data_IF_658448771295
#
_entry.id   IF_658448771295
#
_cell.length_a   1.000
_cell.length_b   1.000
_cell.length_c   1.000
_cell.angle_alpha   90.00
_cell.angle_beta   90.00
_cell.angle_gamma   90.00
#
_symmetry.space_group_name_H-M   'P 1'
#
loop_
_entity.id
_entity.type
_entity.pdbx_description
1 polymer ?
#
# COMPACT_ATOMS: atom_id res chain seq x y z
N UNK A 1 23.13 -32.35 2.35
CA UNK A 1 21.35 -33.21 2.23
C UNK A 1 20.89 -32.50 3.59
N UNK A 2 20.91 -32.75 4.85
CA UNK A 2 20.58 -32.03 6.05
C UNK A 2 19.95 -30.90 6.19
N UNK A 3 20.98 -29.38 5.30
CA UNK A 3 20.65 -28.08 5.75
C UNK A 3 19.07 -27.71 4.55
N UNK A 4 19.09 -28.80 3.38
CA UNK A 4 18.16 -28.57 2.25
C UNK A 4 16.81 -29.22 2.76
N UNK A 5 16.87 -29.89 3.25
CA UNK A 5 15.20 -30.37 3.68
C UNK A 5 15.24 -29.19 5.29
N UNK A 6 16.03 -29.05 5.74
CA UNK A 6 15.22 -27.61 6.88
C UNK A 6 14.51 -26.93 6.07
N UNK A 7 14.90 -26.26 5.06
CA UNK A 7 14.87 -25.41 4.26
C UNK A 7 13.29 -25.50 2.83
N UNK A 8 12.84 -26.39 2.53
CA UNK A 8 12.07 -26.75 1.99
C UNK A 8 10.75 -27.11 3.05
N UNK A 9 10.92 -27.31 4.12
CA UNK A 9 10.15 -27.81 5.24
C UNK A 9 9.73 -26.43 5.74
N UNK A 10 10.83 -24.97 5.82
CA UNK A 10 10.83 -24.02 6.40
C UNK A 10 9.58 -23.26 4.81
N UNK A 11 9.02 -23.49 4.28
CA UNK A 11 8.33 -22.86 3.00
C UNK A 11 7.01 -23.63 3.04
N UNK A 12 6.97 -24.87 3.41
CA UNK A 12 5.85 -25.53 3.34
C UNK A 12 4.88 -25.29 4.74
N UNK A 13 5.65 -25.55 5.71
CA UNK A 13 5.20 -25.52 7.00
C UNK A 13 4.54 -23.64 7.52
N UNK A 14 4.79 -22.79 6.89
CA UNK A 14 5.13 -21.59 6.84
C UNK A 14 3.48 -21.51 7.29
N UNK A 15 2.93 -21.98 5.62
CA UNK A 15 1.69 -21.92 5.21
C UNK A 15 0.52 -22.64 6.45
N UNK A 16 1.49 -23.95 6.94
CA UNK A 16 0.11 -24.43 8.20
C UNK A 16 0.99 -23.77 9.37
N UNK A 17 1.91 -23.25 9.81
CA UNK A 17 1.93 -21.93 11.14
C UNK A 17 0.87 -21.29 10.91
N UNK A 18 0.31 -20.36 9.97
CA UNK A 18 -0.47 -19.40 10.05
C UNK A 18 -2.20 -19.76 10.41
N UNK A 19 -1.95 -21.49 10.51
CA UNK A 19 -3.48 -21.96 11.00
C UNK A 19 -3.15 -22.76 12.31
N UNK A 20 -2.00 -23.02 12.74
CA UNK A 20 -1.34 -23.64 13.92
C UNK A 20 -2.00 -22.87 15.05
N UNK A 21 -2.43 -23.43 16.05
CA UNK A 21 -3.05 -22.43 17.29
C UNK A 21 -1.84 -22.71 18.44
N UNK A 22 -0.67 -23.61 18.00
CA UNK A 22 -0.04 -24.20 19.20
C UNK A 22 1.03 -24.81 18.37
N UNK A 23 2.10 -25.34 19.35
CA UNK A 23 3.52 -25.63 18.57
C UNK A 23 3.10 -27.60 18.38
N UNK A 24 3.61 -27.83 17.57
CA UNK A 24 2.80 -29.86 17.29
C UNK A 24 4.28 -30.34 18.31
N UNK A 25 3.14 -31.44 18.91
CA UNK A 25 4.06 -31.95 20.23
C UNK A 25 4.87 -32.66 19.59
N UNK A 26 5.40 -33.12 18.23
CA UNK A 26 6.50 -33.90 18.11
C UNK A 26 7.74 -33.49 18.34
N UNK A 27 7.62 -31.75 18.54
CA UNK A 27 9.30 -30.76 18.58
C UNK A 27 9.17 -30.84 20.08
N UNK A 28 10.16 -31.60 20.11
CA UNK A 28 10.67 -31.67 21.82
C UNK A 28 11.81 -31.35 22.23
N UNK A 29 12.77 -30.70 21.60
CA UNK A 29 13.78 -29.40 21.65
C UNK A 29 13.18 -28.30 22.53
N UNK A 30 13.88 -27.89 23.50
CA UNK A 30 13.41 -26.40 24.25
C UNK A 30 13.37 -25.40 23.12
N UNK A 31 14.66 -25.31 22.71
CA UNK A 31 14.85 -23.63 21.82
C UNK A 31 14.34 -23.82 20.85
N UNK A 32 13.96 -24.90 19.70
CA UNK A 32 13.25 -24.75 18.86
C UNK A 32 11.62 -24.67 18.69
N UNK A 33 11.27 -25.30 19.87
CA UNK A 33 9.40 -25.21 20.49
C UNK A 33 9.19 -23.79 20.80
N UNK A 34 10.61 -23.09 21.59
CA UNK A 34 9.96 -21.65 21.66
C UNK A 34 10.42 -20.32 20.56
N UNK A 35 11.07 -21.09 19.74
CA UNK A 35 11.59 -20.20 18.49
C UNK A 35 9.75 -20.75 17.59
N UNK A 36 9.18 -21.70 17.28
CA UNK A 36 7.91 -21.96 16.78
C UNK A 36 7.08 -21.30 17.68
N UNK A 37 6.93 -20.74 18.82
CA UNK A 37 6.02 -20.54 20.03
C UNK A 37 6.07 -18.92 19.61
N UNK A 38 7.51 -18.37 19.27
CA UNK A 38 7.75 -16.74 19.06
C UNK A 38 7.23 -16.49 17.96
N UNK A 39 7.30 -17.27 16.61
CA UNK A 39 6.55 -16.89 15.42
C UNK A 39 5.58 -17.63 15.37
N UNK A 40 4.81 -17.95 16.05
CA UNK A 40 3.30 -18.24 15.91
C UNK A 40 2.80 -17.11 16.58
N UNK A 41 3.33 -16.75 17.65
CA UNK A 41 2.39 -15.53 18.24
C UNK A 41 2.71 -13.94 17.35
N UNK A 42 3.90 -13.82 16.70
CA UNK A 42 4.44 -12.57 15.71
C UNK A 42 3.53 -12.77 14.60
N UNK A 43 2.97 -13.68 14.20
CA UNK A 43 2.25 -14.41 12.83
C UNK A 43 0.69 -13.87 13.06
N UNK A 44 0.22 -13.40 14.66
CA UNK A 44 -1.15 -13.16 14.85
C UNK A 44 -1.30 -11.14 15.17
N UNK A 45 -2.09 -10.95 15.03
CA UNK A 45 -1.88 -9.45 15.45
C UNK A 45 -3.33 -9.54 17.25
N UNK A 46 -2.43 -9.57 17.68
CA UNK A 46 -3.31 -9.28 19.38
C UNK A 46 -3.80 -7.81 19.33
N UNK A 47 -5.31 -7.78 19.78
CA UNK A 47 -5.86 -6.82 20.12
C UNK A 47 -4.98 -4.92 20.96
N UNK A 48 -3.91 -5.61 21.97
CA UNK A 48 -2.80 -4.57 22.06
C UNK A 48 -2.18 -4.13 20.97
N UNK A 49 -1.39 -5.05 20.11
CA UNK A 49 -0.86 -4.51 19.18
C UNK A 49 -1.11 -4.02 17.99
N UNK A 50 -2.41 -4.81 17.47
CA UNK A 50 -3.83 -4.08 16.58
C UNK A 50 -3.68 -2.44 16.71
N UNK A 51 -4.17 -2.39 17.93
CA UNK A 51 -4.99 -0.52 18.97
C UNK A 51 -3.21 0.08 18.83
N UNK A 52 -2.04 -0.28 18.82
CA UNK A 52 -1.09 0.83 19.23
C UNK A 52 -0.60 0.95 17.42
N UNK A 53 -0.34 0.14 16.49
CA UNK A 53 0.23 -0.07 15.28
C UNK A 53 -1.03 0.86 14.36
N UNK A 54 -2.43 0.01 14.97
CA UNK A 54 -3.39 1.23 14.31
C UNK A 54 -3.45 2.52 14.60
N UNK A 55 -3.25 3.08 15.77
CA UNK A 55 -3.23 4.41 16.14
C UNK A 55 -1.38 5.16 15.04
N UNK A 56 -0.31 4.28 15.34
CA UNK A 56 0.68 4.67 14.51
C UNK A 56 0.72 5.22 12.99
N UNK A 57 -0.65 4.02 12.37
CA UNK A 57 -0.74 4.69 10.85
C UNK A 57 -2.08 5.70 10.90
N UNK A 58 -3.08 5.66 11.59
CA UNK A 58 -3.11 6.75 11.77
C UNK A 58 -3.05 8.24 11.88
N UNK A 59 -2.53 7.94 12.92
CA UNK A 59 -1.33 9.76 12.96
C UNK A 59 -0.88 10.13 11.58
N UNK A 60 -0.59 8.65 11.14
CA UNK A 60 0.85 9.05 9.88
C UNK A 60 -0.23 9.45 8.47
N UNK A 61 -1.28 8.51 8.27
CA UNK A 61 -1.69 8.95 7.41
C UNK A 61 -2.83 10.14 7.12
N UNK A 62 -2.77 10.72 9.08
CA UNK A 62 -3.34 12.18 8.82
C UNK A 62 -2.19 13.45 8.87
N UNK A 63 -1.08 12.87 8.97
CA UNK A 63 -0.04 13.55 8.42
C UNK A 63 0.17 14.10 7.24
N UNK A 64 -0.09 12.53 6.38
CA UNK A 64 -0.32 12.70 4.76
C UNK A 64 -1.36 13.42 4.37
N UNK A 65 -2.55 12.90 5.28
CA UNK A 65 -3.63 13.88 4.10
C UNK A 65 -3.48 15.45 4.69
N UNK A 66 -3.28 15.48 6.16
CA UNK A 66 -2.65 17.69 5.92
C UNK A 66 -1.64 18.13 5.66
N UNK A 67 -0.90 17.30 5.28
CA UNK A 67 0.46 17.87 4.17
C UNK A 67 -0.07 18.17 2.78
N UNK A 68 -0.42 16.84 2.21
CA UNK A 68 -1.09 17.30 0.78
C UNK A 68 -2.22 17.56 0.38
N UNK A 69 -2.88 18.19 1.28
CA UNK A 69 -4.15 19.23 1.45
C UNK A 69 -5.35 18.40 0.79
N UNK A 70 -5.27 16.87 1.23
CA UNK A 70 -6.13 16.27 0.49
C UNK A 70 -7.80 16.79 0.24
N UNK A 71 -8.71 16.41 -0.61
CA UNK A 71 -9.98 17.04 -0.46
C UNK A 71 -10.77 15.82 0.32
N UNK A 72 -10.65 15.66 1.56
CA UNK A 72 -11.15 15.37 2.90
C UNK A 72 -11.15 15.52 3.81
N UNK A 73 -12.66 15.06 4.75
CA UNK A 73 -12.47 15.90 6.44
C UNK A 73 -11.32 15.34 6.80
N UNK A 74 -10.59 16.41 7.55
CA UNK A 74 -9.77 15.85 8.65
C UNK A 74 -9.86 16.53 9.98
N UNK A 75 -9.20 15.84 11.06
CA UNK A 75 -8.63 14.67 11.13
C UNK A 75 -9.23 13.43 10.84
N UNK A 76 -8.90 12.56 10.13
CA UNK A 76 -9.30 10.95 9.71
C UNK A 76 -10.13 10.22 10.92
N UNK A 77 -11.09 10.06 11.90
CA UNK A 77 -11.37 9.89 12.88
C UNK A 77 -10.94 7.74 12.88
N UNK A 78 -10.92 7.06 13.67
CA UNK A 78 -10.93 5.73 13.54
C UNK A 78 -12.13 5.85 13.38
N UNK A 79 -13.21 5.85 13.32
CA UNK A 79 -14.76 5.65 13.14
C UNK A 79 -14.75 6.02 11.33
N UNK A 80 -14.20 6.66 10.79
CA UNK A 80 -14.89 7.38 9.73
C UNK A 80 -13.01 6.08 8.68
N UNK A 81 -12.55 5.10 9.03
CA UNK A 81 -11.83 4.09 8.43
C UNK A 81 -11.50 2.91 8.80
N UNK A 82 -11.32 2.01 7.73
CA UNK A 82 -11.34 0.75 8.17
C UNK A 82 -9.55 0.89 8.05
N UNK A 83 -8.92 0.35 9.03
CA UNK A 83 -8.07 0.57 9.65
C UNK A 83 -7.05 -1.31 9.76
N UNK A 84 -6.61 -1.80 8.37
CA UNK A 84 -6.00 -2.99 8.35
C UNK A 84 -4.23 -3.05 8.80
N UNK A 85 -4.16 -3.69 10.04
CA UNK A 85 -3.02 -4.36 10.55
C UNK A 85 -2.08 -5.46 10.11
N UNK A 86 -0.69 -5.36 9.46
CA UNK A 86 0.23 -6.36 9.20
C UNK A 86 0.57 -6.87 10.46
N UNK A 87 0.63 -8.18 10.58
CA UNK A 87 1.04 -8.89 11.26
C UNK A 87 2.92 -8.56 11.42
N UNK A 88 3.26 -8.60 12.93
CA UNK A 88 4.52 -8.36 13.25
C UNK A 88 5.64 -8.97 12.42
N UNK A 89 5.53 -10.02 12.19
CA UNK A 89 6.23 -11.54 11.44
C UNK A 89 6.60 -10.88 9.82
N UNK A 90 5.73 -10.03 9.46
CA UNK A 90 5.96 -9.40 7.79
C UNK A 90 6.16 -8.24 7.97
N UNK A 91 6.57 -7.31 9.17
CA UNK A 91 6.93 -6.18 9.39
C UNK A 91 8.22 -5.95 9.75
N UNK A 92 8.81 -7.02 9.80
CA UNK A 92 10.57 -7.08 10.48
C UNK A 92 11.26 -6.28 9.45
N UNK A 93 12.22 -5.88 10.36
CA UNK A 93 13.64 -5.37 9.81
C UNK A 93 14.17 -5.96 9.07
N UNK A 94 14.89 -5.78 7.50
CA UNK A 94 15.73 -6.97 7.40
C UNK A 94 16.60 -6.74 7.59
N UNK A 95 17.39 -5.66 8.51
CA UNK A 95 18.24 -5.28 9.19
C UNK A 95 18.56 -6.39 10.18
N UNK A 96 17.55 -7.01 10.73
CA UNK A 96 17.57 -8.16 11.56
C UNK A 96 17.43 -9.28 11.33
N UNK A 97 18.65 -9.64 11.15
CA UNK A 97 19.59 -11.10 10.37
C UNK A 97 18.69 -12.58 11.28
N UNK A 98 17.08 -12.13 10.96
CA UNK A 98 16.77 -13.56 11.77
C UNK A 98 17.01 -14.90 11.16
N UNK A 99 17.75 -15.64 11.89
CA UNK A 99 18.08 -16.93 11.59
C UNK A 99 17.28 -17.30 12.64
N UNK A 100 16.78 -18.27 12.50
CA UNK A 100 15.35 -18.97 13.45
C UNK A 100 16.11 -19.91 14.17
N UNK A 101 17.11 -19.71 14.40
CA UNK A 101 18.56 -21.06 14.79
C UNK A 101 18.37 -20.28 16.37
N UNK A 102 17.82 -18.96 17.10
CA UNK A 102 18.28 -18.49 18.39
C UNK A 102 16.74 -17.40 18.89
N UNK A 103 16.29 -18.12 20.09
CA UNK A 103 15.45 -17.26 20.25
C UNK A 103 15.60 -15.44 20.51
N UNK A 104 16.74 -15.16 21.19
CA UNK A 104 16.73 -14.13 21.34
C UNK A 104 16.91 -13.06 20.19
N UNK A 105 17.56 -13.30 18.76
CA UNK A 105 17.47 -13.46 17.74
C UNK A 105 16.00 -12.46 17.43
N UNK A 106 14.86 -13.43 18.13
CA UNK A 106 13.96 -12.95 17.64
C UNK A 106 13.16 -11.83 18.54
N UNK A 107 13.73 -12.03 19.82
CA UNK A 107 13.77 -10.99 20.78
C UNK A 107 13.84 -9.83 20.63
N UNK A 108 15.47 -9.42 19.88
CA UNK A 108 15.89 -8.42 19.65
C UNK A 108 15.42 -7.75 18.49
N UNK A 109 14.58 -8.52 17.46
CA UNK A 109 14.13 -8.08 16.57
C UNK A 109 13.01 -6.52 16.54
N UNK A 110 13.74 -5.44 15.52
CA UNK A 110 12.79 -4.53 15.27
C UNK A 110 11.50 -4.76 14.53
N UNK A 111 10.75 -4.14 14.37
CA UNK A 111 9.07 -4.90 13.76
C UNK A 111 8.52 -3.26 13.46
N UNK A 112 8.45 -2.72 12.36
CA UNK A 112 7.57 -2.04 12.20
C UNK A 112 5.71 -1.83 11.87
N UNK A 113 5.11 -0.34 12.47
CA UNK A 113 4.03 -0.55 12.07
C UNK A 113 3.92 -0.60 10.75
N UNK A 114 3.45 -1.76 9.77
CA UNK A 114 2.73 -1.81 8.56
C UNK A 114 1.25 -1.81 8.81
N UNK A 115 0.59 -1.56 7.43
CA UNK A 115 -1.00 -1.46 7.46
C UNK A 115 -1.68 -0.62 6.42
N UNK A 116 -3.02 -0.57 6.27
CA UNK A 116 -3.32 -0.16 5.51
C UNK A 116 -4.43 1.02 5.98
N UNK A 117 -4.74 2.33 5.77
CA UNK A 117 -5.87 2.82 6.50
C UNK A 117 -6.70 3.63 5.15
N UNK A 118 -7.60 3.15 5.31
CA UNK A 118 -8.55 3.42 3.98
C UNK A 118 -9.81 4.30 4.48
N UNK A 119 -10.44 5.49 3.68
CA UNK A 119 -11.01 6.11 4.15
C UNK A 119 -12.12 6.22 2.74
N UNK A 120 -13.34 6.66 2.67
CA UNK A 120 -14.20 6.54 1.13
C UNK A 120 -13.51 7.47 -0.01
N UNK A 121 -12.17 8.02 0.66
CA UNK A 121 -11.78 8.93 -0.68
C UNK A 121 -10.32 8.26 -0.83
N UNK A 122 -9.42 8.30 0.41
CA UNK A 122 -8.39 7.66 -0.21
C UNK A 122 -7.69 6.52 0.59
N UNK A 123 -7.25 5.60 0.41
CA UNK A 123 -6.22 4.55 0.93
C UNK A 123 -4.60 5.54 0.78
N UNK A 124 -4.16 4.76 2.24
CA UNK A 124 -3.07 4.89 2.69
C UNK A 124 -2.11 3.55 3.41
N UNK A 125 -1.57 3.30 2.49
CA UNK A 125 -0.71 2.02 2.78
C UNK A 125 0.97 2.62 3.17
N UNK A 126 0.96 2.38 4.13
CA UNK A 126 2.04 2.45 5.40
C UNK A 126 3.06 1.65 6.32
N UNK A 127 4.14 2.03 5.84
CA UNK A 127 5.14 1.24 6.65
C UNK A 127 5.73 0.13 6.26
N UNK A 128 6.24 -1.05 6.88
CA UNK A 128 6.90 -1.64 6.61
C UNK A 128 8.31 -1.77 6.62
N UNK A 129 8.75 -2.79 6.32
CA UNK A 129 10.39 -2.96 6.05
C UNK A 129 11.16 -1.97 5.57
N UNK A 130 10.47 -1.37 4.15
CA UNK A 130 11.39 -0.53 3.29
C UNK A 130 10.41 1.07 3.81
N UNK A 131 10.17 1.11 4.83
CA UNK A 131 9.35 2.71 5.26
C UNK A 131 8.37 2.86 4.15
N UNK A 132 7.59 2.28 3.59
CA UNK A 132 7.13 2.75 2.33
C UNK A 132 5.72 3.95 2.96
N UNK A 133 5.06 4.62 1.85
CA UNK A 133 4.06 5.57 1.83
C UNK A 133 3.60 5.69 0.99
N UNK A 134 2.29 5.31 0.44
CA UNK A 134 1.46 5.40 -0.24
C UNK A 134 0.25 5.80 -0.14
N UNK A 135 -0.44 6.70 -0.98
CA UNK A 135 -1.56 7.43 -0.71
C UNK A 135 -2.39 7.41 -1.91
N UNK A 136 -3.63 6.20 -1.94
CA UNK A 136 -4.11 6.60 -3.16
C UNK A 136 -5.63 6.90 -3.07
N UNK A 137 -6.00 7.78 -4.38
CA UNK A 137 -7.68 7.72 -4.39
C UNK A 137 -8.42 6.99 -4.45
N UNK A 138 -9.01 6.52 -3.52
CA UNK A 138 -9.74 4.91 -3.17
C UNK A 138 -11.47 4.77 -4.46
N UNK A 139 -11.60 5.68 -5.34
CA UNK A 139 -12.52 5.26 -6.58
C UNK A 139 -11.52 5.30 -7.74
N UNK A 140 -10.42 4.89 -7.64
CA UNK A 140 -9.36 4.65 -9.01
C UNK A 140 -8.94 3.47 -8.61
N UNK A 141 -8.95 2.73 -7.64
CA UNK A 141 -8.16 1.69 -7.23
C UNK A 141 -7.68 0.44 -8.21
N UNK A 142 -8.19 0.34 -9.47
CA UNK A 142 -7.81 -0.60 -10.56
C UNK A 142 -7.34 0.24 -11.54
N UNK A 143 -6.62 0.33 -13.18
CA UNK A 143 -6.15 0.44 -13.89
C UNK A 143 -7.66 0.53 -14.59
N UNK A 144 -8.75 -0.06 -14.54
CA UNK A 144 -9.66 -0.06 -15.02
C UNK A 144 -11.15 0.98 -14.76
N UNK A 145 -10.56 0.83 -13.36
CA UNK A 145 -11.49 2.37 -12.75
C UNK A 145 -11.09 3.72 -13.45
N UNK A 146 -9.54 4.23 -13.54
CA UNK A 146 -9.30 5.09 -14.69
C UNK A 146 -10.07 5.15 -15.95
N UNK A 147 -9.54 4.37 -16.85
CA UNK A 147 -10.13 3.92 -17.81
C UNK A 147 -11.58 4.10 -18.38
N UNK A 148 -11.95 3.73 -17.41
CA UNK A 148 -14.12 4.72 -17.21
C UNK A 148 -14.04 6.14 -16.96
N UNK A 149 -13.36 6.69 -16.99
CA UNK A 149 -12.93 8.28 -16.46
C UNK A 149 -12.42 8.57 -17.85
N UNK A 150 -12.02 8.10 -19.07
CA UNK A 150 -10.96 8.79 -20.16
C UNK A 150 -12.12 9.50 -20.78
N UNK A 151 -13.50 8.94 -21.18
CA UNK A 151 -13.72 9.54 -22.20
C UNK A 151 -14.34 10.94 -21.77
N UNK A 152 -14.53 11.44 -20.27
CA UNK A 152 -14.64 12.25 -19.66
C UNK A 152 -13.94 13.41 -19.71
N UNK A 153 -12.57 12.93 -19.45
CA UNK A 153 -10.95 13.31 -18.99
C UNK A 153 -10.85 14.05 -20.57
N UNK A 154 -10.96 13.34 -21.55
CA UNK A 154 -10.45 13.62 -22.39
C UNK A 154 -11.16 15.03 -23.44
N UNK A 155 -12.73 15.10 -22.75
CA UNK A 155 -12.66 16.28 -23.49
C UNK A 155 -13.21 17.03 -22.13
N UNK A 156 -12.06 17.27 -21.75
CA UNK A 156 -11.75 18.18 -20.30
C UNK A 156 -10.07 18.69 -20.23
N UNK A 157 -10.09 20.15 -20.92
CA UNK A 157 -8.93 20.88 -21.09
C UNK A 157 -8.15 20.73 -19.50
N UNK A 158 -6.89 20.04 -19.54
CA UNK A 158 -5.63 20.62 -18.54
C UNK A 158 -5.13 21.98 -17.99
N UNK A 159 -5.32 21.91 -16.95
CA UNK A 159 -5.14 23.59 -15.74
C UNK A 159 -3.80 23.43 -16.12
N UNK A 160 -2.79 21.97 -16.25
CA UNK A 160 -1.50 22.64 -16.02
C UNK A 160 -0.88 21.47 -17.08
N UNK A 161 0.60 21.94 -17.83
CA UNK A 161 1.42 20.94 -18.01
C UNK A 161 2.62 20.30 -17.66
N UNK A 162 3.14 19.38 -18.59
CA UNK A 162 4.26 18.94 -17.73
C UNK A 162 4.82 19.37 -16.61
N UNK A 163 5.64 20.53 -17.17
CA UNK A 163 6.36 21.67 -15.77
C UNK A 163 5.32 21.56 -14.54
N UNK A 164 4.30 21.96 -14.87
CA UNK A 164 3.33 22.48 -13.88
C UNK A 164 2.86 21.43 -13.01
N UNK A 165 2.62 19.87 -13.53
CA UNK A 165 2.48 18.57 -13.17
C UNK A 165 4.15 18.54 -11.73
N UNK A 166 5.19 18.46 -12.66
CA UNK A 166 6.37 18.51 -11.86
C UNK A 166 6.49 19.37 -10.44
N UNK A 167 6.23 20.53 -10.86
CA UNK A 167 6.58 21.72 -9.79
C UNK A 167 5.24 21.12 -8.76
N UNK A 168 4.22 20.69 -8.92
CA UNK A 168 2.80 20.30 -7.93
C UNK A 168 3.40 18.92 -6.95
N UNK A 169 4.29 17.78 -7.57
CA UNK A 169 4.97 16.83 -7.20
C UNK A 169 5.68 16.88 -6.34
N UNK A 170 6.80 17.59 -6.66
CA UNK A 170 7.76 18.76 -6.14
C UNK A 170 7.30 19.00 -4.62
N UNK A 171 6.31 19.95 -4.40
CA UNK A 171 5.74 20.66 -3.73
C UNK A 171 5.30 19.61 -2.45
N UNK A 172 4.74 18.55 -3.17
CA UNK A 172 3.78 17.53 -2.02
C UNK A 172 5.10 16.75 -1.27
N UNK A 173 6.22 16.29 -2.22
CA UNK A 173 7.07 15.38 -1.74
C UNK A 173 8.08 16.48 -0.84
N UNK A 174 7.98 17.35 -1.09
CA UNK A 174 8.57 18.09 0.04
C UNK A 174 8.00 18.60 1.39
N UNK A 175 6.70 18.72 0.79
CA UNK A 175 5.82 18.79 2.18
C UNK A 175 5.68 17.51 3.01
N UNK A 176 5.64 16.42 2.76
CA UNK A 176 5.59 14.99 2.81
C UNK A 176 7.31 14.54 3.90
N UNK A 177 8.07 15.03 3.98
CA UNK A 177 9.47 15.29 4.19
C UNK A 177 10.28 14.20 3.07
N UNK A 178 9.80 14.72 1.89
CA UNK A 178 11.11 13.83 1.26
C UNK A 178 12.31 14.83 0.64
N UNK A 179 13.77 14.21 0.62
CA UNK A 179 14.93 14.87 0.69
C UNK A 179 15.16 14.81 -1.11
N UNK A 180 14.34 15.57 -1.47
CA UNK A 180 14.10 16.04 -2.80
C UNK A 180 15.61 16.05 -3.49
N UNK A 181 16.46 17.17 -2.92
CA UNK A 181 18.04 17.11 -3.73
C UNK A 181 18.87 15.92 -3.70
N UNK A 182 18.27 14.77 -3.04
CA UNK A 182 19.51 13.92 -2.32
C UNK A 182 18.21 12.53 -3.79
N UNK A 183 17.13 12.82 -3.44
CA UNK A 183 16.25 12.04 -4.54
C UNK A 183 17.40 12.37 -6.08
N UNK A 184 16.80 13.66 -6.23
CA UNK A 184 17.34 13.71 -8.03
C UNK A 184 18.55 13.85 -7.97
N UNK A 185 19.39 13.73 -7.16
CA UNK A 185 21.23 13.16 -7.13
C UNK A 185 20.94 12.52 -7.52
N UNK A 186 19.90 11.24 -7.05
CA UNK A 186 20.41 9.76 -6.87
C UNK A 186 19.57 9.58 -8.57
N UNK A 187 18.52 9.95 -8.60
CA UNK A 187 17.34 9.28 -9.61
C UNK A 187 17.09 10.39 -10.48
N UNK A 188 17.24 9.84 -11.54
CA UNK A 188 16.33 10.96 -12.75
C UNK A 188 14.99 10.84 -12.94
N UNK A 189 14.23 12.18 -13.02
CA UNK A 189 13.22 12.18 -13.31
C UNK A 189 13.10 12.29 -14.62
N UNK A 190 10.97 12.18 -14.65
CA UNK A 190 10.39 11.92 -15.99
C UNK A 190 9.18 12.26 -15.18
N UNK A 191 8.61 12.85 -16.93
CA UNK A 191 7.11 13.84 -16.62
C UNK A 191 6.17 12.83 -17.80
N UNK A 192 5.07 11.89 -17.75
CA UNK A 192 4.25 11.62 -18.43
C UNK A 192 2.86 11.95 -18.58
N UNK A 193 2.52 12.43 -19.73
CA UNK A 193 1.24 12.69 -20.08
C UNK A 193 0.38 11.44 -20.28
N UNK A 194 -0.58 11.18 -19.76
CA UNK A 194 -1.50 10.19 -20.51
C UNK A 194 -2.01 10.33 -21.63
N UNK A 195 -2.45 9.53 -22.51
CA UNK A 195 -2.58 9.32 -23.67
C UNK A 195 -3.76 8.10 -24.30
N UNK A 196 -4.59 8.07 -25.15
CA UNK A 196 -4.89 7.16 -25.80
C UNK A 196 -4.84 7.12 -27.09
N UNK A 197 -5.30 6.70 -28.03
CA UNK A 197 -5.26 6.84 -29.67
C UNK A 197 -6.69 6.65 -30.33
N UNK A 198 -7.29 7.75 -30.90
CA UNK A 198 -8.65 7.59 -31.18
C UNK A 198 -9.38 8.86 -30.92
N UNK A 199 -10.37 9.03 -30.76
CA UNK A 199 -11.26 10.22 -30.72
C UNK A 199 -12.02 9.86 -29.23
N UNK A 200 -12.37 11.31 -28.66
CA UNK A 200 -13.35 10.33 -27.15
C UNK A 200 -14.64 9.87 -27.97
N UNK A 201 -15.22 10.28 -28.76
CA UNK A 201 -16.49 9.97 -29.50
C UNK A 201 -16.74 8.47 -30.27
N UNK A 202 -15.37 7.54 -30.47
CA UNK A 202 -15.25 6.57 -30.61
C UNK A 202 -15.39 5.39 -29.56
N UNK A 203 -15.11 5.81 -28.30
CA UNK A 203 -14.40 4.77 -26.90
C UNK A 203 -15.74 4.07 -27.30
N UNK A 204 -15.94 2.91 -27.14
CA UNK A 204 -16.72 2.19 -26.60
C UNK A 204 -17.58 2.44 -25.17
N UNK A 205 -18.80 3.01 -24.87
CA UNK A 205 -19.59 3.02 -24.13
C UNK A 205 -19.14 2.08 -23.00
N UNK A 206 -19.13 1.10 -23.49
CA UNK A 206 -19.74 -0.43 -22.62
C UNK A 206 -18.92 -1.66 -23.16
N UNK A 207 -17.43 -1.22 -24.05
CA UNK A 207 -16.59 -2.39 -23.95
C UNK A 207 -14.88 -1.38 -24.25
N UNK A 208 -14.20 -1.39 -23.34
CA UNK A 208 -12.57 -1.19 -23.99
C UNK A 208 -12.20 -2.53 -24.69
N UNK A 209 -12.44 -2.36 -25.67
CA UNK A 209 -11.08 -3.27 -26.67
C UNK A 209 -10.54 -3.56 -27.21
N UNK A 210 -8.70 -4.36 -26.79
CA UNK A 210 -7.64 -3.81 -26.65
C UNK A 210 -6.95 -3.06 -27.86
N UNK A 211 -7.83 -3.50 -28.66
CA UNK A 211 -7.60 -3.41 -30.36
C UNK A 211 -8.13 -1.59 -30.35
N UNK A 212 -6.92 -0.92 -30.51
CA UNK A 212 -7.35 0.73 -30.89
C UNK A 212 -7.52 0.51 -32.45
N UNK A 213 -8.37 1.77 -33.37
CA UNK A 213 -8.69 1.44 -34.59
C UNK A 213 -7.47 1.51 -34.91
N UNK A 214 -7.42 1.77 -36.09
CA UNK A 214 -5.97 1.87 -36.96
C UNK A 214 -5.80 3.46 -37.06
N UNK A 215 -6.16 4.21 -35.94
CA UNK A 215 -5.85 5.68 -35.73
C UNK A 215 -4.38 6.36 -35.69
N UNK A 216 -3.86 7.07 -36.09
CA UNK A 216 -2.72 7.96 -35.76
C UNK A 216 -2.91 8.54 -34.55
N UNK A 217 -4.32 9.47 -34.80
CA UNK A 217 -4.97 10.90 -33.61
C UNK A 217 -4.35 10.33 -32.35
N UNK A 218 -3.51 11.19 -31.81
CA UNK A 218 -3.75 11.21 -30.20
C UNK A 218 -4.11 11.92 -29.35
N UNK A 219 -5.38 11.51 -28.21
CA UNK A 219 -6.00 12.49 -27.52
C UNK A 219 -5.23 12.27 -26.55
N UNK A 220 -4.98 13.17 -25.98
CA UNK A 220 -3.99 13.73 -24.35
C UNK A 220 -5.31 13.55 -23.35
N UNK A 221 -5.01 12.92 -22.42
CA UNK A 221 -5.32 13.13 -21.34
C UNK A 221 -5.07 13.78 -19.82
N UNK A 222 -5.89 14.95 -19.28
CA UNK A 222 -5.18 15.65 -17.78
C UNK A 222 -4.88 14.94 -16.74
N UNK A 223 -3.79 13.72 -17.22
CA UNK A 223 -3.31 12.95 -15.88
C UNK A 223 -2.11 12.91 -16.61
N UNK A 224 -0.94 13.02 -15.43
CA UNK A 224 0.15 13.21 -15.32
C UNK A 224 0.90 12.57 -14.41
N UNK A 225 2.29 11.41 -14.78
CA UNK A 225 2.65 11.12 -13.93
C UNK A 225 4.04 11.26 -13.51
N UNK A 226 4.27 11.99 -13.04
CA UNK A 226 5.79 12.07 -12.43
C UNK A 226 6.87 10.96 -11.74
N UNK A 227 8.14 10.39 -12.11
CA UNK A 227 8.29 9.40 -12.20
C UNK A 227 9.97 9.92 -11.33
N UNK A 228 10.58 9.42 -10.45
CA UNK A 228 12.61 9.10 -10.22
C UNK A 228 12.24 8.23 -10.08
N UNK A 229 13.62 7.49 -10.57
CA UNK A 229 14.22 6.45 -11.08
C UNK A 229 14.07 5.71 -12.53
N UNK A 230 13.86 4.09 -12.43
CA UNK A 230 13.68 3.15 -13.63
C UNK A 230 12.34 3.38 -13.61
N UNK A 231 11.60 3.90 -15.02
CA UNK A 231 10.16 4.17 -15.84
C UNK A 231 9.33 3.03 -15.12
N UNK A 232 9.78 1.75 -14.60
CA UNK A 232 8.97 0.12 -14.76
C UNK A 232 9.10 0.03 -13.67
N UNK A 233 10.03 0.39 -12.42
CA UNK A 233 10.23 0.61 -10.88
C UNK A 233 10.81 1.73 -10.18
N UNK A 234 9.73 2.63 -10.52
CA UNK A 234 10.19 3.98 -9.89
C UNK A 234 10.02 3.93 -8.59
N UNK A 235 11.12 4.69 -7.99
CA UNK A 235 11.62 4.80 -6.42
C UNK A 235 10.20 5.57 -5.62
N UNK A 236 10.31 6.61 -6.29
CA UNK A 236 9.18 7.27 -6.19
C UNK A 236 8.31 7.82 -7.63
N UNK A 237 6.92 7.70 -7.21
CA UNK A 237 6.08 8.43 -8.28
C UNK A 237 4.99 9.58 -7.78
N UNK A 238 4.27 9.70 -8.17
CA UNK A 238 3.11 10.99 -8.46
C UNK A 238 2.41 11.22 -9.12
N UNK A 239 1.10 10.86 -9.44
CA UNK A 239 -0.02 11.27 -10.21
C UNK A 239 -0.99 12.50 -10.10
N UNK A 240 -0.68 13.40 -10.89
CA UNK A 240 -1.64 14.42 -10.47
C UNK A 240 -2.60 14.29 -12.04
N UNK A 241 -4.25 14.48 -11.46
CA UNK A 241 -5.43 15.17 -11.85
C UNK A 241 -4.95 16.59 -12.64
N UNK A 242 -4.55 16.85 -14.29
CA UNK A 242 -4.53 18.37 -14.27
C UNK A 242 -5.57 19.20 -14.71
N UNK A 243 -7.29 18.83 -14.50
CA UNK A 243 -7.99 19.45 -14.56
C UNK A 243 -8.64 19.95 -13.31
N UNK A 244 -8.21 19.33 -11.84
CA UNK A 244 -8.42 20.05 -10.67
C UNK A 244 -6.98 20.23 -10.02
N UNK A 245 -5.80 20.01 -10.51
CA UNK A 245 -4.48 20.36 -10.06
C UNK A 245 -4.73 19.14 -8.36
N UNK A 246 -5.13 18.19 -8.49
CA UNK A 246 -5.31 17.39 -7.12
C UNK A 246 -4.52 16.15 -7.11
N UNK A 247 -4.07 15.26 -6.45
CA UNK A 247 -3.30 14.12 -6.30
C UNK A 247 -3.90 13.09 -6.45
N UNK A 248 -3.67 11.93 -7.39
CA UNK A 248 -4.21 11.07 -7.69
C UNK A 248 -3.35 9.84 -6.97
N UNK A 249 -2.45 9.57 -6.97
CA UNK A 249 -1.53 8.46 -6.50
C UNK A 249 -0.19 9.09 -6.07
N UNK A 250 0.29 8.90 -5.14
CA UNK A 250 1.54 9.32 -4.18
C UNK A 250 2.27 7.97 -3.54
N UNK A 251 3.07 7.57 -4.68
CA UNK A 251 3.79 6.14 -4.24
C UNK A 251 5.74 6.85 -3.51
N UNK A 252 5.99 6.06 -2.62
CA UNK A 252 7.20 6.17 -2.17
C UNK A 252 7.71 4.86 -1.84
N UNK A 253 8.46 4.40 -2.74
CA UNK A 253 9.03 2.58 -2.26
C UNK A 253 10.14 2.33 -1.40
N UNK A 254 10.65 3.92 -0.72
CA UNK A 254 11.79 3.45 0.04
C UNK A 254 12.26 4.48 1.24
N UNK A 255 12.20 4.64 2.49
CA UNK A 255 12.66 5.25 3.04
C UNK A 255 13.99 6.24 3.31
N UNK A 256 14.59 6.03 2.34
CA UNK A 256 16.34 5.94 2.22
C UNK A 256 16.26 7.98 2.10
N UNK A 257 15.06 8.42 1.52
CA UNK A 257 14.81 9.58 1.28
C UNK A 257 13.57 10.05 1.91
N UNK A 258 13.03 9.67 2.90
CA UNK A 258 12.55 10.10 4.05
C UNK A 258 13.00 10.81 5.19
N UNK A 259 12.97 12.13 5.26
CA UNK A 259 13.37 12.66 6.38
C UNK A 259 12.67 12.33 7.97
N UNK A 260 11.48 11.71 7.39
CA UNK A 260 10.46 11.56 8.62
C UNK A 260 11.11 10.01 9.22
N UNK A 261 11.47 9.74 10.85
CA UNK A 261 11.88 8.11 10.92
C UNK A 261 10.35 6.93 10.66
N UNK A 262 11.23 5.95 10.63
CA UNK A 262 10.48 5.08 10.22
C UNK A 262 9.32 4.42 11.58
N UNK A 263 8.07 3.82 11.37
CA UNK A 263 7.01 3.73 12.09
C UNK A 263 7.65 2.53 12.78
N UNK A 264 8.23 2.66 14.38
CA UNK A 264 9.12 1.26 14.74
C UNK A 264 7.93 1.48 16.09
N UNK A 265 7.62 0.23 16.12
CA UNK A 265 7.21 -0.96 17.33
C UNK A 265 8.03 -1.66 18.54
N UNK A 266 8.68 -0.53 19.25
CA UNK A 266 9.19 -1.22 20.37
C UNK A 266 9.57 -2.53 20.70
N UNK A 267 7.70 -2.60 21.18
CA UNK A 267 7.49 -3.72 22.15
C UNK A 267 6.82 -4.82 21.44
N UNK A 268 6.92 -4.84 19.95
CA UNK A 268 5.95 -5.38 19.01
C UNK A 268 5.60 -7.10 19.85
N UNK A 269 6.55 -7.89 20.44
CA UNK A 269 6.38 -8.83 21.31
C UNK A 269 5.41 -9.20 21.94
N UNK A 270 5.71 -8.13 23.21
CA UNK A 270 5.51 -7.93 24.28
C UNK A 270 4.13 -7.58 23.94
N UNK A 271 3.26 -6.98 23.15
CA UNK A 271 2.34 -6.52 22.68
C UNK A 271 1.30 -7.62 22.31
N UNK A 272 2.09 -8.64 21.36
CA UNK A 272 1.15 -9.49 20.80
C UNK A 272 1.08 -10.58 20.95
N UNK A 273 1.99 -10.92 22.12
CA UNK A 273 1.99 -11.92 23.48
C UNK A 273 0.77 -12.02 24.88
N UNK A 274 0.21 -10.89 24.52
CA UNK A 274 -0.67 -10.36 25.71
C UNK A 274 -1.73 -11.21 25.09
N UNK A 275 -2.87 -11.49 26.31
CA UNK A 275 -3.53 -12.38 25.85
C UNK A 275 -5.21 -11.12 25.37
N UNK A 276 -5.82 -11.40 24.45
CA UNK A 276 -6.88 -10.90 23.69
C UNK A 276 -7.91 -10.72 24.85
N UNK A 277 -9.03 -9.96 25.25
CA UNK A 277 -9.91 -9.60 26.38
C UNK A 277 -11.09 -10.95 25.89
N UNK A 278 -11.75 -11.35 26.20
CA UNK A 278 -12.80 -12.27 26.11
C UNK A 278 -13.87 -11.64 25.11
N UNK A 279 -14.16 -12.04 23.61
CA UNK A 279 -14.96 -11.50 22.64
C UNK A 279 -16.34 -10.98 23.21
N UNK A 280 -16.91 -11.29 24.35
CA UNK A 280 -18.38 -11.27 24.65
C UNK A 280 -18.21 -9.39 25.55
N UNK A 281 -16.75 -8.98 26.06
CA UNK A 281 -16.59 -7.72 26.24
C UNK A 281 -16.63 -6.94 25.06
N UNK A 282 -16.25 -7.00 23.94
CA UNK A 282 -15.98 -6.26 23.04
C UNK A 282 -16.95 -5.70 22.07
N UNK A 283 -18.16 -6.81 22.07
CA UNK A 283 -19.65 -6.83 21.82
C UNK A 283 -20.12 -5.26 22.86
N UNK A 284 -19.67 -4.41 22.58
CA UNK A 284 -20.29 -3.02 22.88
C UNK A 284 -21.57 -2.53 21.07
N UNK A 285 -22.47 -2.69 21.19
CA UNK A 285 -22.84 -2.72 19.76
C UNK A 285 -22.59 -1.52 19.36
N UNK A 286 -21.64 -1.77 18.40
CA UNK A 286 -21.27 -0.95 17.16
C UNK A 286 -22.31 -0.12 16.82
N UNK A 287 -22.75 0.63 16.86
CA UNK A 287 -23.46 1.48 16.26
C UNK A 287 -23.57 1.47 14.70
N UNK A 288 -23.50 0.64 13.55
CA UNK A 288 -23.38 0.17 12.13
C UNK A 288 -23.63 1.81 12.00
N UNK A 289 -22.71 2.59 11.26
CA UNK A 289 -22.59 3.80 10.50
C UNK A 289 -23.66 3.44 9.62
N UNK A 290 -24.96 3.84 9.66
CA UNK A 290 -25.77 3.79 8.61
C UNK A 290 -24.96 4.29 6.80
N UNK A 291 -24.47 3.32 6.96
CA UNK A 291 -24.31 3.21 5.25
C UNK A 291 -25.46 3.08 4.25
N UNK A 292 -26.06 3.98 3.83
CA UNK A 292 -27.31 4.03 2.93
C UNK A 292 -26.89 2.74 1.73
N UNK A 293 -28.31 1.76 1.89
CA UNK A 293 -27.98 0.31 1.76
C UNK A 293 -27.58 0.66 -0.37
N UNK A 294 -26.78 0.11 -0.19
CA UNK A 294 -26.18 -0.10 -1.37
C UNK A 294 -26.68 -1.07 -2.23
N UNK A 295 -27.62 -0.87 -3.65
CA UNK A 295 -28.60 -1.24 -4.25
C UNK A 295 -27.67 -2.74 -4.87
N UNK A 296 -28.37 -3.69 -4.99
CA UNK A 296 -27.98 -5.02 -5.30
C UNK A 296 -27.32 -5.09 -6.95
N UNK A 297 -25.75 -5.09 -7.07
CA UNK A 297 -25.44 -5.36 -7.78
C UNK A 297 -25.81 -6.80 -8.70
N UNK A 298 -25.76 -7.05 -10.11
CA UNK A 298 -25.68 -8.38 -10.40
C UNK A 298 -24.71 -8.82 -10.42
N UNK A 299 -24.46 -10.56 -10.42
CA UNK A 299 -23.11 -11.21 -10.63
C UNK A 299 -22.47 -10.65 -11.52
N UNK A 300 -20.83 -10.40 -11.82
CA UNK A 300 -20.45 -9.75 -12.43
C UNK A 300 -19.28 -11.67 -13.19
N UNK A 301 -19.56 -11.26 -14.54
CA UNK A 301 -18.73 -12.68 -15.32
C UNK A 301 -17.20 -12.52 -14.94
N UNK A 302 -16.67 -13.77 -14.80
CA UNK A 302 -15.29 -14.00 -14.69
C UNK A 302 -14.57 -13.13 -15.16
N UNK A 303 -13.50 -12.77 -14.61
CA UNK A 303 -12.11 -12.22 -15.27
C UNK A 303 -11.01 -13.17 -16.06
N UNK A 304 -11.03 -12.67 -17.45
CA UNK A 304 -9.90 -13.43 -18.33
C UNK A 304 -8.60 -13.52 -17.76
N UNK A 305 -7.69 -14.28 -18.45
CA UNK A 305 -5.92 -14.45 -17.56
C UNK A 305 -5.56 -13.18 -17.82
N UNK A 306 -4.36 -13.24 -16.90
CA UNK A 306 -3.45 -11.91 -16.79
C UNK A 306 -2.66 -12.07 -17.91
N UNK A 307 -2.57 -11.17 -19.21
CA UNK A 307 -1.45 -10.98 -19.96
C UNK A 307 -0.36 -10.18 -20.06
N UNK A 308 0.92 -10.79 -20.37
CA UNK A 308 2.10 -10.22 -20.09
C UNK A 308 2.19 -8.84 -20.84
N UNK A 309 2.78 -7.76 -20.48
CA UNK A 309 3.78 -6.82 -21.59
C UNK A 309 4.55 -6.90 -21.99
N UNK A 310 4.55 -6.62 -23.42
CA UNK A 310 5.65 -6.75 -24.51
C UNK A 310 6.45 -5.12 -24.01
N UNK A 311 7.66 -5.45 -23.37
CA UNK A 311 8.57 -4.28 -23.45
C UNK A 311 9.83 -4.26 -24.72
N UNK A 312 8.87 -3.47 -25.51
CA UNK A 312 9.89 -2.96 -26.45
C UNK A 312 11.28 -2.11 -26.15
N UNK A 313 12.13 -2.73 -25.95
CA UNK A 313 13.45 -1.85 -25.57
C UNK A 313 14.04 -0.83 -26.81
N UNK A 314 14.36 0.64 -26.54
CA UNK A 314 14.96 0.95 -28.04
C UNK A 314 16.10 -0.15 -29.16
#
# INVERSE_FOLDING_TARGET
>A
MKKFAFFVVCCFTLTWMVQAQDVPPEITDPEEREILRLAIKLNRVSLAYRTVAAQMLLEEANFLAEQLKLPMPRPIQPTDAYIWVVPPWYSKADSTNLSLSKPDRIRSATFYADGVVMTEKFEFSLGGPQNRRYVHRSKIKDEDSILDLFPELARTPSLIDTNGAYQLATQWLAAVGVDLPELERKHRWSVFQHFFWGNPEDLPKDKWTYNPPKTTKKTMLPIFDVKWGDDSTPVVQVTVLGTTKELLDLRIEGGSFLKRPPLIITNAIELNTRPDPPMKQLERPVQEPQINQVVPTNPMPKPPAPFRREIRKP
#
